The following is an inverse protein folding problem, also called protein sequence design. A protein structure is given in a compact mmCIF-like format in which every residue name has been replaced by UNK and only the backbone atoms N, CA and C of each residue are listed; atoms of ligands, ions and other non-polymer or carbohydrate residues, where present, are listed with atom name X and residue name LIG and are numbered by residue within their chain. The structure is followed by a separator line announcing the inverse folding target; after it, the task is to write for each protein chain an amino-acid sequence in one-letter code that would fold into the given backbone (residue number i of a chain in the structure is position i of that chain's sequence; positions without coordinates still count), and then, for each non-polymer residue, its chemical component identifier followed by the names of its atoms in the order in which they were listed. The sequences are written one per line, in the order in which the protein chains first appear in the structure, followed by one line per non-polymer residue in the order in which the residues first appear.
data_IF_018775382743
#
_entry.id   IF_018775382743
#
_cell.length_a   1.000
_cell.length_b   1.000
_cell.length_c   1.000
_cell.angle_alpha   90.00
_cell.angle_beta   90.00
_cell.angle_gamma   90.00
#
_symmetry.space_group_name_H-M   'P 1'
#
loop_
_entity.id
_entity.type
_entity.pdbx_description
1 polymer ?
#
# COMPACT_ATOMS: atom_id res chain seq x y z
N UNK A 1 -9.94 21.87 1.62
CA UNK A 1 -10.79 20.62 1.81
C UNK A 1 -9.14 19.76 0.66
N UNK A 2 -9.02 19.16 1.40
CA UNK A 2 -7.75 17.72 1.53
C UNK A 2 -8.46 16.18 1.35
N UNK A 3 -8.41 15.26 0.63
CA UNK A 3 -8.49 14.35 0.31
C UNK A 3 -7.37 13.46 0.83
N UNK A 4 -7.92 12.43 1.40
CA UNK A 4 -6.79 10.67 1.70
C UNK A 4 -7.60 9.80 1.18
N UNK A 5 -6.14 8.53 0.27
CA UNK A 5 -6.76 7.00 0.21
C UNK A 5 -6.20 6.73 1.23
N UNK A 6 -6.83 5.61 1.84
CA UNK A 6 -5.89 4.62 2.83
C UNK A 6 -6.20 3.60 2.09
N UNK A 7 -5.36 2.96 1.85
CA UNK A 7 -4.62 1.33 1.34
C UNK A 7 -4.35 0.41 1.85
N UNK A 8 -5.22 -0.97 1.63
CA UNK A 8 -4.88 -2.12 2.77
C UNK A 8 -4.46 -2.86 1.58
N UNK A 9 -3.28 -3.13 1.77
CA UNK A 9 -2.28 -4.20 0.81
C UNK A 9 -1.91 -5.75 1.35
N UNK A 10 -3.00 -6.54 0.69
CA UNK A 10 -2.25 -8.07 1.54
C UNK A 10 -1.69 -8.41 0.27
N UNK A 11 -0.51 -8.84 0.06
CA UNK A 11 0.44 -8.94 -0.11
C UNK A 11 0.87 -10.76 0.46
N UNK A 12 1.45 -11.50 -0.56
CA UNK A 12 1.72 -13.15 -0.71
C UNK A 12 2.84 -13.01 -0.99
N UNK A 13 4.16 -14.21 -0.84
CA UNK A 13 5.38 -14.35 -1.14
C UNK A 13 5.57 -16.26 -0.85
N UNK A 14 5.04 -16.43 -2.25
CA UNK A 14 4.55 -17.83 -2.03
C UNK A 14 5.92 -18.32 -2.08
N UNK A 15 6.97 -17.93 -2.80
CA UNK A 15 8.42 -18.30 -2.42
C UNK A 15 9.00 -17.80 -1.51
N UNK A 16 8.90 -17.26 -0.84
CA UNK A 16 9.77 -16.43 0.11
C UNK A 16 9.91 -17.78 1.31
N UNK A 17 11.19 -18.19 1.99
CA UNK A 17 11.50 -19.03 2.71
C UNK A 17 11.75 -18.57 3.69
N UNK A 18 12.00 -17.34 4.71
CA UNK A 18 12.48 -16.51 5.89
C UNK A 18 11.61 -15.45 5.97
N UNK A 19 11.33 -15.17 7.31
CA UNK A 19 11.34 -13.50 7.63
C UNK A 19 12.47 -12.66 6.91
N UNK A 20 13.48 -13.12 6.97
CA UNK A 20 14.87 -12.19 6.60
C UNK A 20 14.64 -11.77 4.88
N UNK A 21 14.23 -12.68 3.97
CA UNK A 21 13.78 -12.63 2.88
C UNK A 21 12.84 -11.71 2.81
N UNK A 22 11.59 -11.44 3.48
CA UNK A 22 10.23 -11.27 3.48
C UNK A 22 10.37 -9.76 4.06
N UNK A 23 11.19 -9.35 4.79
CA UNK A 23 11.42 -8.06 5.66
C UNK A 23 12.35 -7.33 4.18
N UNK A 24 13.56 -7.76 3.67
CA UNK A 24 14.25 -7.69 2.87
C UNK A 24 12.92 -6.93 1.38
N UNK A 25 12.08 -7.54 0.96
CA UNK A 25 11.16 -7.34 0.18
C UNK A 25 10.01 -6.29 0.20
N UNK A 26 9.64 -6.74 1.58
CA UNK A 26 8.86 -5.24 1.84
C UNK A 26 9.65 -3.92 2.27
N UNK A 27 10.75 -4.12 2.47
CA UNK A 27 11.59 -2.94 2.87
C UNK A 27 11.63 -2.07 0.90
N UNK A 28 11.70 -2.93 0.18
CA UNK A 28 11.73 -2.15 -1.30
C UNK A 28 10.60 -1.46 -1.30
N UNK A 29 9.60 -2.77 -1.35
CA UNK A 29 8.02 -2.40 -1.51
C UNK A 29 7.91 -1.12 -1.23
N UNK A 30 7.99 -1.02 0.23
CA UNK A 30 7.97 0.17 1.31
C UNK A 30 8.64 1.39 0.61
N UNK A 31 9.95 1.60 0.17
CA UNK A 31 10.61 2.68 -0.31
C UNK A 31 9.81 3.04 -2.00
N UNK A 32 9.91 1.89 -2.77
CA UNK A 32 9.26 2.27 -3.77
C UNK A 32 7.60 3.14 -3.76
N UNK A 33 6.93 2.74 -2.85
CA UNK A 33 5.58 3.04 -2.93
C UNK A 33 5.53 4.91 -2.33
N UNK A 34 6.69 4.75 -1.19
CA UNK A 34 7.04 6.63 -0.86
C UNK A 34 7.72 7.14 -2.00
N UNK A 35 8.86 6.97 -2.51
CA UNK A 35 9.72 7.69 -3.59
C UNK A 35 8.74 7.73 -5.10
N UNK A 36 7.97 6.48 -5.38
CA UNK A 36 7.26 6.52 -6.57
C UNK A 36 5.96 7.42 -6.43
N UNK A 37 5.32 7.09 -5.40
CA UNK A 37 3.64 7.79 -5.10
C UNK A 37 3.78 8.76 -3.87
N UNK A 38 4.74 9.18 -3.28
CA UNK A 38 4.40 9.97 -2.12
C UNK A 38 3.34 8.99 -1.14
N UNK A 39 3.17 8.01 -0.87
CA UNK A 39 2.92 7.79 0.21
C UNK A 39 3.46 6.57 1.15
N UNK A 40 2.64 7.03 2.79
CA UNK A 40 3.36 7.05 3.94
C UNK A 40 3.06 5.37 4.08
N UNK A 41 3.93 4.78 4.29
CA UNK A 41 3.54 3.04 4.34
C UNK A 41 4.08 2.43 5.80
N UNK A 42 3.17 1.39 6.09
CA UNK A 42 3.86 0.23 7.65
C UNK A 42 3.10 -0.99 7.16
N UNK A 43 3.44 -1.92 7.77
CA UNK A 43 3.57 -2.89 8.00
C UNK A 43 2.79 -3.12 8.84
N UNK A 44 0.91 -3.31 8.88
CA UNK A 44 0.02 -3.42 10.04
C UNK A 44 -0.06 -4.94 10.17
N UNK A 45 0.20 -5.44 9.47
CA UNK A 45 -0.71 -7.50 9.59
C UNK A 45 0.68 -8.42 9.74
N UNK A 46 0.54 -9.32 10.38
CA UNK A 46 1.25 -10.37 9.57
C UNK A 46 2.66 -10.51 9.24
N UNK A 47 3.13 -9.84 10.79
CA UNK A 47 4.53 -9.61 10.80
C UNK A 47 6.00 -10.69 11.28
N UNK A 48 4.89 -12.12 11.69
CA UNK A 48 5.47 -13.17 11.93
C UNK A 48 5.22 -14.32 10.63
N UNK A 49 4.53 -14.17 9.96
CA UNK A 49 4.50 -14.92 9.01
C UNK A 49 5.71 -14.09 7.74
N UNK A 50 5.66 -15.62 7.68
CA UNK A 50 7.60 -15.65 6.01
C UNK A 50 6.34 -15.47 4.63
N UNK A 51 4.98 -15.78 4.40
CA UNK A 51 4.30 -15.59 3.05
C UNK A 51 3.59 -14.71 2.92
N UNK A 52 3.21 -13.98 3.95
CA UNK A 52 2.35 -13.22 3.78
C UNK A 52 2.64 -11.97 4.62
N UNK A 53 1.66 -10.46 4.39
CA UNK A 53 1.92 -9.39 5.17
C UNK A 53 1.02 -8.55 4.44
N UNK A 54 0.57 -7.39 5.73
CA UNK A 54 -0.11 -6.91 5.33
C UNK A 54 0.34 -5.70 5.65
N UNK A 55 0.49 -4.43 4.19
CA UNK A 55 1.24 -3.16 4.38
C UNK A 55 -0.93 -1.88 4.40
N UNK A 56 -0.57 -0.81 5.78
CA UNK A 56 -1.50 0.12 5.15
C UNK A 56 -0.51 1.48 4.55
N UNK A 57 -1.14 1.82 3.76
CA UNK A 57 -0.65 3.05 2.88
C UNK A 57 -1.37 4.26 2.83
N UNK A 58 -0.85 5.31 2.98
CA UNK A 58 -2.20 6.83 2.44
C UNK A 58 -1.69 7.39 1.73
N UNK A 59 -2.07 8.41 1.07
CA UNK A 59 -2.14 9.61 0.19
C UNK A 59 -2.68 10.50 0.64
N UNK A 60 -2.01 11.60 0.13
CA UNK A 60 -2.82 12.72 0.40
C UNK A 60 -2.75 13.83 -0.66
N UNK A 61 -3.91 14.69 -1.24
CA UNK A 61 -4.24 15.23 -2.19
C UNK A 61 -5.14 16.28 -2.21
N UNK A 62 -5.27 16.85 -3.03
CA UNK A 62 -5.97 18.90 -3.07
C UNK A 62 -7.32 18.40 -4.02
N UNK A 63 -7.31 16.83 -4.62
CA UNK A 63 -8.61 16.65 -5.38
C UNK A 63 -9.23 14.92 -5.35
N UNK A 64 -10.25 14.70 -5.07
CA UNK A 64 -10.36 13.38 -5.16
C UNK A 64 -10.36 12.74 -6.40
N UNK A 65 -10.18 13.20 -7.32
CA UNK A 65 -9.63 12.46 -8.59
C UNK A 65 -8.34 12.14 -8.65
N UNK A 66 -7.55 13.18 -8.45
CA UNK A 66 -6.04 12.80 -8.17
C UNK A 66 -5.72 11.68 -7.57
N UNK A 67 -6.43 11.83 -6.14
CA UNK A 67 -6.18 10.68 -5.13
C UNK A 67 -6.34 9.58 -5.48
N UNK A 68 -7.47 9.60 -6.47
CA UNK A 68 -8.21 8.01 -6.88
C UNK A 68 -6.90 7.64 -8.21
N UNK A 69 -6.68 8.72 -9.50
CA UNK A 69 -5.51 8.38 -9.97
C UNK A 69 -4.41 7.77 -9.24
N UNK A 70 -4.12 7.96 -8.23
CA UNK A 70 -2.48 7.57 -7.43
C UNK A 70 -2.75 6.71 -6.93
N UNK A 71 -3.81 6.45 -6.32
CA UNK A 71 -4.07 4.76 -6.03
C UNK A 71 -4.42 4.22 -7.03
N UNK A 72 -5.50 4.35 -8.09
CA UNK A 72 -5.12 3.57 -9.44
C UNK A 72 -3.67 3.12 -9.96
N UNK A 73 -3.19 3.65 -10.13
CA UNK A 73 -1.49 3.25 -10.01
C UNK A 73 -0.45 3.40 -9.40
N UNK A 74 -0.67 2.94 -7.98
CA UNK A 74 -0.23 2.24 -6.93
C UNK A 74 -0.61 0.80 -6.74
N UNK A 75 -1.78 0.60 -7.38
CA UNK A 75 -2.40 -1.06 -7.66
C UNK A 75 -1.98 -1.28 -8.77
N UNK A 76 -1.94 -0.89 -9.89
CA UNK A 76 -1.19 -1.31 -11.20
C UNK A 76 -0.09 -1.79 -10.81
N UNK A 77 0.93 -0.63 -10.18
CA UNK A 77 2.44 -1.13 -10.01
C UNK A 77 2.76 -2.01 -9.31
N UNK A 78 1.57 -2.61 -8.09
CA UNK A 78 1.82 -3.90 -7.38
C UNK A 78 1.23 -5.35 -8.12
N UNK A 79 0.39 -5.19 -8.99
CA UNK A 79 -0.28 -6.31 -9.76
C UNK A 79 0.92 -6.95 -10.71
N UNK A 80 1.83 -5.67 -11.33
CA UNK A 80 3.01 -6.15 -12.08
C UNK A 80 3.74 -6.37 -11.04
N UNK A 81 4.44 -6.14 -9.77
CA UNK A 81 5.17 -6.77 -8.85
C UNK A 81 5.02 -7.82 -8.03
N UNK A 82 3.39 -8.12 -8.22
CA UNK A 82 3.49 -9.50 -7.19
C UNK A 82 2.15 -10.01 -7.95
N UNK A 83 2.60 -10.89 -8.97
CA UNK A 83 1.46 -11.10 -10.12
C UNK A 83 0.81 -12.55 -9.63
N UNK A 84 1.40 -13.15 -8.54
CA UNK A 84 0.69 -13.82 -8.36
C UNK A 84 0.09 -13.80 -6.70
N UNK A 85 -0.44 -12.89 -6.08
CA UNK A 85 -0.71 -12.69 -4.66
C UNK A 85 -0.91 -11.44 -4.28
N UNK A 86 -1.47 -10.25 -4.67
CA UNK A 86 -2.06 -9.08 -4.33
C UNK A 86 -3.14 -9.14 -4.09
N UNK A 87 -3.56 -7.87 -2.99
CA UNK A 87 -5.27 -7.66 -2.99
C UNK A 87 -5.13 -6.26 -2.05
N UNK A 88 -5.90 -5.33 -2.59
CA UNK A 88 -6.01 -3.66 -1.97
C UNK A 88 -7.56 -3.95 -2.06
N UNK A 89 -7.74 -3.32 -0.93
CA UNK A 89 -8.83 -2.64 -0.45
C UNK A 89 -8.46 -1.24 0.01
N UNK A 90 -9.38 -0.16 -0.57
CA UNK A 90 -9.30 1.23 -0.77
C UNK A 90 -10.27 1.77 0.15
N UNK A 91 -10.37 3.05 0.86
CA UNK A 91 -10.97 3.74 1.43
C UNK A 91 -10.55 5.17 0.86
N UNK A 92 -11.65 6.16 0.67
CA UNK A 92 -11.51 7.88 0.37
C UNK A 92 -12.33 8.76 1.52
N UNK A 93 -11.63 9.56 2.00
CA UNK A 93 -11.38 10.62 3.30
C UNK A 93 -11.71 11.66 2.71
N UNK A 94 -12.37 12.55 3.13
CA UNK A 94 -12.20 13.88 3.08
C UNK A 94 -11.53 14.49 3.96
N UNK A 95 -10.69 15.83 4.72
CA UNK A 95 -10.50 16.25 5.82
C UNK A 95 -11.74 17.11 6.42
N UNK A 96 -12.74 17.65 5.54
CA UNK A 96 -13.87 18.19 5.81
C UNK A 96 -14.66 16.91 6.94
N UNK A 97 -14.72 15.81 5.96
CA UNK A 97 -15.82 14.89 6.78
C UNK A 97 -15.03 14.14 8.29
N UNK A 98 -14.18 14.04 8.30
CA UNK A 98 -13.09 13.75 8.54
C UNK A 98 -12.70 14.30 10.14
N UNK A 99 -12.85 15.66 10.04
CA UNK A 99 -12.64 16.62 10.97
C UNK A 99 -13.83 17.53 11.64
N UNK A 100 -14.74 17.16 10.88
CA UNK A 100 -16.33 17.78 11.29
C UNK A 100 -16.87 17.18 11.27
#
# INVERSE_FOLDING_TARGET
MGYAAILEIHLHFPENGSLKGKRKELQSVKAQLHQRFGAAVAETDHHDLWQRSTLTASLVGRSLADVNVCADRIERWLDGQFPHGVRVERAMVSSDEALH
#
